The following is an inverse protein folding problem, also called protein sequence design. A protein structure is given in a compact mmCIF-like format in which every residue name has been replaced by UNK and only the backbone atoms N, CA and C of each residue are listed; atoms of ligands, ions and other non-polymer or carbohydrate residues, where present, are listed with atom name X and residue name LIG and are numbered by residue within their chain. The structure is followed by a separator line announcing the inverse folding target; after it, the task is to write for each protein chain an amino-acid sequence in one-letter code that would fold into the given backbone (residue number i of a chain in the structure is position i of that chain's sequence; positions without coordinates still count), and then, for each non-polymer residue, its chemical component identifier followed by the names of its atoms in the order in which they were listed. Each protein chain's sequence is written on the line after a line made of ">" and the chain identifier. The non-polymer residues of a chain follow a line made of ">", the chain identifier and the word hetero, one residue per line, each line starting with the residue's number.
data_IF_262522340991
#
_entry.id   IF_262522340991
#
_cell.length_a   1.000
_cell.length_b   1.000
_cell.length_c   1.000
_cell.angle_alpha   90.00
_cell.angle_beta   90.00
_cell.angle_gamma   90.00
#
_symmetry.space_group_name_H-M   'P 1'
#
loop_
_entity.id
_entity.type
_entity.pdbx_description
1 polymer ?
#
# COMPACT_ATOMS: atom_id res chain seq x y z
N UNK A 1 5.81 -24.45 11.91
CA UNK A 1 6.95 -25.67 11.72
C UNK A 1 7.18 -26.53 10.43
N UNK A 2 5.77 -26.86 9.88
CA UNK A 2 5.40 -27.97 9.03
C UNK A 2 5.65 -26.63 7.51
N UNK A 3 4.41 -25.57 7.86
CA UNK A 3 4.44 -24.21 6.73
C UNK A 3 5.89 -24.17 6.57
N UNK A 4 6.84 -23.37 7.57
CA UNK A 4 7.96 -23.26 7.21
C UNK A 4 8.66 -23.76 6.34
N UNK A 5 9.11 -25.30 6.82
CA UNK A 5 10.24 -26.12 6.52
C UNK A 5 9.34 -26.98 4.52
N UNK A 6 8.14 -26.21 4.46
CA UNK A 6 7.21 -26.42 2.81
C UNK A 6 7.02 -27.65 2.71
N UNK A 7 6.15 -28.64 3.87
CA UNK A 7 6.20 -29.86 3.81
C UNK A 7 4.52 -30.27 3.54
N UNK A 8 4.20 -29.96 2.89
CA UNK A 8 2.42 -29.92 2.30
C UNK A 8 1.84 -31.51 3.05
N UNK A 9 2.89 -32.21 3.01
CA UNK A 9 2.24 -33.47 3.31
C UNK A 9 2.10 -33.80 5.16
N UNK A 10 3.34 -32.61 5.59
CA UNK A 10 3.07 -32.72 7.65
C UNK A 10 2.01 -31.58 7.40
N UNK A 11 1.86 -30.83 6.76
CA UNK A 11 1.00 -29.57 6.76
C UNK A 11 -0.39 -30.73 6.66
N UNK A 12 -0.99 -31.29 5.84
CA UNK A 12 -2.35 -31.87 5.98
C UNK A 12 -2.78 -32.93 6.97
N UNK A 13 -1.73 -33.68 6.95
CA UNK A 13 -1.97 -34.60 8.00
C UNK A 13 -2.15 -33.69 9.83
N UNK A 14 -1.73 -32.48 10.03
CA UNK A 14 -1.46 -31.87 11.20
C UNK A 14 -3.04 -31.11 11.15
N UNK A 15 -3.25 -30.73 10.12
CA UNK A 15 -5.03 -30.08 9.79
C UNK A 15 -5.78 -31.13 10.40
N UNK A 16 -5.62 -32.47 9.38
CA UNK A 16 -6.61 -33.33 10.00
C UNK A 16 -6.46 -33.98 11.31
N UNK A 17 -5.39 -33.70 11.70
CA UNK A 17 -5.43 -34.20 13.63
C UNK A 17 -5.80 -33.06 14.06
N UNK A 18 -6.80 -31.66 13.64
CA UNK A 18 -7.10 -31.02 14.28
C UNK A 18 -6.24 -29.17 14.68
N UNK A 19 -5.04 -29.43 14.30
CA UNK A 19 -4.02 -28.44 14.55
C UNK A 19 -4.73 -27.16 14.02
N UNK A 20 -4.94 -26.01 14.80
CA UNK A 20 -5.66 -24.65 14.51
C UNK A 20 -4.49 -24.15 13.50
N UNK A 21 -5.07 -23.42 12.29
CA UNK A 21 -4.40 -22.46 11.37
C UNK A 21 -4.09 -21.12 12.07
N UNK A 22 -5.32 -20.36 12.95
CA UNK A 22 -4.90 -19.11 13.64
C UNK A 22 -4.38 -19.59 14.81
N UNK A 23 -3.43 -20.16 15.38
CA UNK A 23 -2.71 -20.32 16.55
C UNK A 23 -1.80 -19.44 16.08
N UNK A 24 -1.25 -18.23 17.08
CA UNK A 24 -0.33 -17.40 17.14
C UNK A 24 1.00 -17.75 17.95
N UNK A 25 2.06 -17.28 17.14
CA UNK A 25 3.58 -17.72 18.39
C UNK A 25 3.48 -16.30 19.16
N UNK A 26 4.71 -16.67 19.51
CA UNK A 26 4.82 -15.14 20.66
C UNK A 26 4.95 -13.97 20.09
N UNK A 27 5.29 -13.91 18.30
CA UNK A 27 4.97 -12.41 18.02
C UNK A 27 3.86 -12.02 16.93
N UNK A 28 2.79 -12.80 17.32
CA UNK A 28 1.63 -12.88 17.31
C UNK A 28 1.57 -13.53 15.84
N UNK A 29 2.23 -14.11 15.52
CA UNK A 29 2.28 -15.20 13.84
C UNK A 29 1.60 -16.00 13.55
N UNK A 30 0.85 -16.89 12.60
CA UNK A 30 -0.16 -17.27 12.55
C UNK A 30 1.03 -18.41 11.54
N UNK A 31 0.32 -20.18 11.67
CA UNK A 31 1.26 -20.70 10.75
C UNK A 31 1.29 -20.38 9.29
N UNK A 32 0.43 -19.73 8.79
CA UNK A 32 0.38 -19.20 7.20
C UNK A 32 1.71 -17.97 7.15
N UNK A 33 2.06 -17.11 8.21
CA UNK A 33 3.34 -16.60 7.91
C UNK A 33 4.92 -17.30 7.98
N UNK A 34 4.46 -18.45 8.14
CA UNK A 34 5.75 -19.18 8.28
C UNK A 34 5.92 -19.49 7.18
N UNK A 35 5.60 -19.69 5.48
CA UNK A 35 5.39 -19.23 4.66
C UNK A 35 6.63 -18.22 3.81
N UNK A 36 6.09 -16.54 4.36
CA UNK A 36 7.26 -16.25 4.10
C UNK A 36 8.64 -16.42 4.28
N UNK A 37 9.25 -17.37 4.87
CA UNK A 37 10.37 -17.74 5.15
C UNK A 37 10.79 -18.71 4.54
N UNK A 38 9.93 -19.56 3.68
CA UNK A 38 9.92 -21.05 3.20
C UNK A 38 11.07 -21.16 2.15
N UNK A 39 11.01 -22.13 1.19
CA UNK A 39 12.17 -22.56 0.35
C UNK A 39 11.02 -23.31 -0.96
N UNK A 40 9.55 -22.77 -0.63
CA UNK A 40 8.64 -23.76 -1.07
C UNK A 40 8.74 -22.77 -2.48
N UNK A 41 8.51 -23.88 -3.25
CA UNK A 41 8.44 -23.65 -5.09
C UNK A 41 6.87 -23.27 -5.01
N UNK A 42 6.71 -22.50 -6.19
CA UNK A 42 5.38 -21.75 -6.74
C UNK A 42 4.17 -23.05 -6.15
N UNK A 43 4.24 -24.48 -6.45
CA UNK A 43 3.08 -25.70 -6.45
C UNK A 43 2.92 -25.67 -4.96
N UNK A 44 4.60 -26.20 -4.24
CA UNK A 44 4.16 -26.40 -2.92
C UNK A 44 3.66 -24.91 -1.91
N UNK A 45 3.84 -24.30 -2.37
CA UNK A 45 3.04 -22.71 -1.85
C UNK A 45 1.70 -22.50 -1.73
N UNK A 46 1.24 -23.01 -3.23
CA UNK A 46 0.02 -22.72 -3.82
C UNK A 46 -0.76 -24.16 -3.27
N UNK A 47 -0.05 -25.29 -2.69
CA UNK A 47 -0.88 -26.71 -2.04
C UNK A 47 -0.96 -26.29 -0.58
N UNK A 48 -0.01 -25.55 -0.13
CA UNK A 48 -0.16 -25.35 1.32
C UNK A 48 -1.01 -24.12 1.60
N UNK A 49 -1.10 -22.56 0.80
CA UNK A 49 -2.28 -22.03 0.95
C UNK A 49 -3.52 -22.39 0.56
N UNK A 50 -3.68 -23.18 -0.41
CA UNK A 50 -5.29 -23.73 -0.64
C UNK A 50 -5.23 -24.94 0.95
N UNK A 51 -4.51 -25.58 1.39
CA UNK A 51 -5.13 -26.56 2.88
C UNK A 51 -5.29 -25.61 4.04
N UNK A 52 -4.48 -24.34 4.06
CA UNK A 52 -4.65 -23.49 5.08
C UNK A 52 -5.85 -23.06 4.91
N UNK A 53 -6.26 -22.12 3.78
CA UNK A 53 -7.74 -21.61 3.52
C UNK A 53 -8.89 -22.87 3.52
N UNK A 54 -8.79 -23.92 3.28
CA UNK A 54 -9.55 -25.01 3.66
C UNK A 54 -9.80 -25.08 4.83
N UNK A 55 -8.71 -24.67 5.76
CA UNK A 55 -9.78 -24.89 7.01
C UNK A 55 -9.83 -23.43 7.61
N UNK A 56 -10.05 -22.21 7.15
CA UNK A 56 -10.72 -20.70 7.03
C UNK A 56 -9.40 -19.93 7.64
N UNK A 57 -8.15 -19.93 7.32
CA UNK A 57 -6.98 -19.42 7.39
C UNK A 57 -7.54 -18.13 6.50
N UNK A 58 -7.07 -17.45 7.28
CA UNK A 58 -7.12 -15.68 6.98
C UNK A 58 -5.44 -15.74 6.21
N UNK A 59 -5.68 -14.84 5.06
CA UNK A 59 -4.31 -14.38 4.13
C UNK A 59 -4.00 -13.23 5.01
N UNK A 60 -4.86 -12.13 5.60
CA UNK A 60 -4.57 -10.66 5.66
C UNK A 60 -4.48 -10.55 7.61
N UNK A 61 -4.21 -12.48 7.90
CA UNK A 61 -3.93 -12.07 9.46
C UNK A 61 -2.39 -11.44 9.51
N UNK A 62 -2.65 -10.49 10.33
CA UNK A 62 -1.36 -9.87 10.91
C UNK A 62 -0.69 -10.52 11.80
N UNK A 63 0.66 -9.69 12.04
CA UNK A 63 1.28 -10.05 13.15
C UNK A 63 1.11 -9.09 14.87
N UNK A 64 2.08 -8.91 15.67
CA UNK A 64 2.42 -7.89 16.64
C UNK A 64 2.86 -6.87 15.96
N UNK A 65 3.61 -6.76 14.51
CA UNK A 65 3.83 -5.53 14.20
C UNK A 65 3.06 -5.07 13.27
N UNK A 66 1.71 -5.63 12.67
CA UNK A 66 0.72 -5.27 12.05
C UNK A 66 1.04 -6.03 10.30
N UNK A 67 2.47 -6.93 10.43
CA UNK A 67 2.67 -7.28 9.69
C UNK A 67 2.03 -8.47 9.01
N UNK A 68 1.44 -8.61 7.67
CA UNK A 68 0.36 -9.50 7.25
C UNK A 68 1.55 -10.46 6.47
N UNK A 69 1.17 -11.87 5.87
CA UNK A 69 2.15 -12.92 4.98
C UNK A 69 2.86 -12.42 4.19
N UNK A 70 1.82 -11.14 3.59
CA UNK A 70 2.74 -10.52 1.92
C UNK A 70 3.71 -9.55 2.49
N UNK A 71 3.34 -8.63 3.40
CA UNK A 71 4.45 -7.95 3.84
C UNK A 71 6.07 -8.71 4.43
N UNK A 72 5.93 -9.78 5.11
CA UNK A 72 6.76 -10.37 5.48
C UNK A 72 7.38 -11.30 4.31
N UNK A 73 7.14 -11.70 3.13
CA UNK A 73 7.46 -12.11 2.06
C UNK A 73 8.19 -11.15 1.22
N UNK A 74 7.97 -9.50 0.90
CA UNK A 74 8.77 -8.60 0.65
C UNK A 74 9.67 -8.36 1.79
N UNK A 75 9.82 -8.15 3.12
CA UNK A 75 10.39 -8.53 4.17
C UNK A 75 11.61 -9.61 3.48
N UNK A 76 11.35 -10.62 3.01
CA UNK A 76 12.57 -11.78 3.17
C UNK A 76 12.35 -11.91 1.40
N UNK A 77 12.50 -11.08 0.82
CA UNK A 77 12.50 -11.03 -0.89
C UNK A 77 12.40 -12.49 -1.35
N UNK A 78 10.58 -13.14 -1.09
CA UNK A 78 10.45 -14.41 -1.45
C UNK A 78 9.27 -14.16 -2.54
N UNK A 79 10.02 -13.51 -3.50
CA UNK A 79 8.70 -13.51 -4.71
C UNK A 79 8.05 -14.05 -5.31
N UNK A 80 8.26 -16.00 -4.96
CA UNK A 80 7.91 -16.95 -5.20
C UNK A 80 6.15 -17.04 -4.14
N UNK A 81 6.64 -16.68 -3.02
CA UNK A 81 5.34 -16.99 -2.18
C UNK A 81 4.47 -15.62 -2.31
N UNK A 82 5.31 -14.07 -2.49
CA UNK A 82 4.64 -13.24 -2.98
C UNK A 82 3.22 -13.43 -4.06
N UNK A 83 3.92 -13.77 -4.94
CA UNK A 83 3.23 -14.32 -6.11
C UNK A 83 2.03 -15.03 -6.02
N UNK A 84 2.03 -16.10 -5.07
CA UNK A 84 1.11 -17.20 -4.69
C UNK A 84 0.36 -16.04 -3.44
N UNK A 85 0.59 -15.29 -2.91
CA UNK A 85 -0.29 -15.15 -1.86
C UNK A 85 -1.38 -13.61 -2.44
N UNK A 86 -0.66 -13.34 -3.67
CA UNK A 86 -1.20 -12.28 -4.71
C UNK A 86 -2.52 -12.93 -5.59
N UNK A 87 -1.78 -14.45 -6.01
CA UNK A 87 -3.24 -15.29 -7.21
C UNK A 87 -3.79 -15.66 -6.01
N UNK A 88 -4.00 -15.90 -4.58
CA UNK A 88 -4.44 -16.60 -3.89
C UNK A 88 -5.71 -14.91 -3.09
N UNK A 89 -5.57 -14.03 -3.60
CA UNK A 89 -6.27 -12.77 -3.11
C UNK A 89 -5.73 -12.31 -2.21
N UNK A 90 -4.69 -12.26 -1.34
CA UNK A 90 -4.11 -11.28 -0.47
C UNK A 90 -4.34 -10.55 -0.86
N UNK A 91 -4.40 -8.94 0.40
CA UNK A 91 -4.64 -7.34 -0.24
C UNK A 91 -3.54 -6.92 -0.10
N UNK A 92 -2.89 -6.17 -1.05
CA UNK A 92 -1.95 -5.15 -1.32
C UNK A 92 -2.17 -3.81 -0.66
N UNK A 93 -3.18 -3.24 -0.18
CA UNK A 93 -3.46 -2.33 0.14
C UNK A 93 -3.44 -2.47 1.81
N UNK A 94 -3.32 -3.06 2.60
CA UNK A 94 -3.14 -2.92 4.24
C UNK A 94 -2.10 -2.30 4.87
N UNK A 95 -1.82 -2.05 5.80
CA UNK A 95 -1.47 -1.14 6.61
C UNK A 95 -0.39 -1.95 7.38
N UNK A 96 0.74 -1.90 8.22
CA UNK A 96 1.55 -2.40 8.98
C UNK A 96 1.44 -1.65 10.41
N UNK A 97 1.83 -1.82 11.28
CA UNK A 97 2.39 -0.92 12.39
C UNK A 97 3.16 0.21 11.63
N UNK A 98 2.97 0.98 12.14
CA UNK A 98 4.15 2.51 12.11
C UNK A 98 3.38 3.25 10.84
N UNK A 99 2.24 2.83 10.37
CA UNK A 99 1.15 3.50 8.98
C UNK A 99 2.22 3.01 7.61
N UNK A 100 3.04 1.78 7.69
CA UNK A 100 3.68 1.58 6.65
C UNK A 100 2.75 0.80 5.49
N UNK A 101 2.51 1.06 4.62
CA UNK A 101 2.02 0.36 3.17
C UNK A 101 3.52 -0.61 2.69
N UNK A 102 2.66 -1.49 1.98
CA UNK A 102 3.75 -2.14 0.88
C UNK A 102 4.81 -1.09 0.35
N UNK A 103 4.19 -0.28 -0.14
CA UNK A 103 5.72 0.42 -1.12
C UNK A 103 6.62 0.89 -0.03
N UNK A 104 6.46 1.32 1.30
CA UNK A 104 7.47 1.74 2.11
C UNK A 104 8.15 0.20 2.84
N UNK A 105 7.72 -0.43 2.90
CA UNK A 105 7.78 -2.31 3.46
C UNK A 105 9.41 -2.38 1.74
N UNK A 106 8.89 -2.35 0.74
CA UNK A 106 9.29 -2.25 -0.69
C UNK A 106 10.81 -1.27 -0.59
N UNK A 107 10.44 -0.18 -0.38
CA UNK A 107 11.56 0.63 -0.27
C UNK A 107 12.94 0.76 0.46
N UNK A 108 12.70 -0.67 1.89
CA UNK A 108 13.72 -1.05 2.32
C UNK A 108 14.24 -2.06 2.03
N UNK A 109 13.10 -2.85 1.61
CA UNK A 109 13.34 -4.58 1.28
C UNK A 109 13.77 -5.35 -0.16
N UNK A 110 12.63 -4.94 -0.48
CA UNK A 110 12.48 -5.24 -1.43
C UNK A 110 13.88 -5.32 -2.78
N UNK A 111 14.05 -6.36 -3.22
CA UNK A 111 15.21 -6.65 -4.61
C UNK A 111 14.19 -5.65 -6.17
N UNK A 112 14.82 -5.83 -7.01
CA UNK A 112 14.86 -5.66 -8.32
C UNK A 112 13.46 -6.72 -8.45
N UNK A 113 13.41 -7.83 -8.10
CA UNK A 113 12.09 -8.98 -8.57
C UNK A 113 10.62 -8.90 -8.37
N UNK A 114 11.36 -8.10 -6.70
CA UNK A 114 9.75 -8.01 -6.07
C UNK A 114 9.38 -6.43 -6.77
N UNK A 115 10.18 -5.43 -6.54
CA UNK A 115 9.81 -4.41 -7.12
C UNK A 115 9.35 -4.38 -8.55
N UNK A 116 9.64 -4.90 -9.26
CA UNK A 116 9.19 -5.26 -10.92
C UNK A 116 7.64 -5.68 -10.91
N UNK A 117 8.24 -7.14 -10.29
CA UNK A 117 6.40 -7.63 -9.45
C UNK A 117 5.27 -6.55 -9.02
N UNK A 118 5.70 -5.59 -8.57
CA UNK A 118 4.63 -4.72 -7.65
C UNK A 118 4.80 -3.95 -8.84
N UNK A 119 5.21 -3.69 -9.57
CA UNK A 119 5.16 -2.54 -10.81
C UNK A 119 4.05 -3.52 -11.77
N UNK A 120 3.87 -4.73 -11.82
CA UNK A 120 3.11 -5.44 -12.04
C UNK A 120 1.14 -5.44 -11.74
N UNK A 121 1.70 -5.26 -10.22
CA UNK A 121 0.33 -5.27 -9.81
C UNK A 121 -0.56 -4.30 -9.64
N UNK A 122 -1.96 -4.18 -9.54
CA UNK A 122 -2.63 -3.39 -9.56
C UNK A 122 -3.05 -2.65 -8.29
N UNK A 123 -2.01 -1.65 -8.06
CA UNK A 123 -1.84 -0.66 -6.45
C UNK A 123 -2.72 0.17 -6.18
N UNK A 124 -3.92 -0.14 -6.99
CA UNK A 124 -4.99 1.72 -7.05
C UNK A 124 -5.24 1.80 -5.52
N UNK A 125 -5.53 0.72 -4.45
CA UNK A 125 -5.85 1.22 -3.56
C UNK A 125 -4.29 1.48 -2.87
N UNK A 126 -3.19 1.12 -3.00
CA UNK A 126 -2.32 1.50 -2.18
C UNK A 126 -1.76 3.39 -2.14
N UNK A 127 -2.14 3.90 -0.90
CA UNK A 127 -1.50 5.57 -1.12
C UNK A 127 -0.34 6.04 -1.04
N UNK A 128 0.16 6.26 -2.34
CA UNK A 128 1.96 6.71 -2.59
C UNK A 128 2.02 8.02 -1.52
N UNK A 129 0.91 8.83 -1.01
CA UNK A 129 1.40 9.88 0.17
C UNK A 129 1.17 9.51 1.35
N UNK A 130 0.78 8.08 1.76
CA UNK A 130 0.86 7.84 2.94
C UNK A 130 1.57 8.00 3.29
N UNK A 131 2.08 8.55 5.09
CA UNK A 131 2.82 8.87 5.94
C UNK A 131 3.26 8.22 7.08
N UNK A 132 4.48 7.48 7.20
CA UNK A 132 4.65 6.53 8.31
C UNK A 132 4.89 7.30 9.49
N UNK A 133 5.62 6.45 10.34
CA UNK A 133 5.68 7.14 11.81
C UNK A 133 6.73 8.05 11.80
N UNK A 134 7.50 7.71 10.99
CA UNK A 134 9.09 8.89 10.93
C UNK A 134 8.18 9.97 10.13
N UNK A 135 7.26 10.20 9.59
CA UNK A 135 6.45 10.94 8.47
C UNK A 135 6.97 11.00 6.95
N UNK A 136 7.64 9.89 6.87
CA UNK A 136 7.92 9.83 5.57
C UNK A 136 6.99 9.20 4.61
N UNK A 137 7.09 9.96 3.42
CA UNK A 137 6.24 9.20 2.33
C UNK A 137 7.29 8.15 2.21
N UNK A 138 6.95 6.95 0.99
CA UNK A 138 7.47 5.48 0.46
C UNK A 138 8.51 5.87 0.06
N UNK A 139 8.67 7.16 -0.52
CA UNK A 139 9.89 7.73 -1.53
C UNK A 139 10.65 8.14 -0.62
N UNK A 140 10.27 8.86 0.85
CA UNK A 140 11.39 9.62 1.56
C UNK A 140 11.51 8.26 2.40
N UNK A 141 11.17 6.98 2.51
CA UNK A 141 11.89 5.87 3.36
C UNK A 141 12.53 5.17 2.25
N UNK A 142 12.71 5.24 0.90
CA UNK A 142 13.84 5.20 0.05
C UNK A 142 15.01 6.03 0.27
N UNK A 143 14.65 6.94 0.05
CA UNK A 143 15.69 8.12 0.74
C UNK A 143 16.67 7.87 2.03
N UNK A 144 15.99 7.87 2.91
CA UNK A 144 16.28 7.70 4.51
C UNK A 144 16.97 5.90 4.17
N UNK A 145 16.53 5.12 3.68
CA UNK A 145 17.61 4.27 3.68
C UNK A 145 19.24 4.24 2.84
N UNK A 146 18.66 5.00 1.75
CA UNK A 146 19.98 5.47 0.79
C UNK A 146 21.25 5.78 1.92
N UNK A 147 20.57 6.92 2.95
CA UNK A 147 21.29 8.08 3.38
C UNK A 147 21.56 7.33 4.94
N UNK A 148 20.82 6.80 5.41
CA UNK A 148 20.95 5.68 6.60
C UNK A 148 23.09 5.43 6.77
N UNK A 149 23.02 5.58 8.44
CA UNK A 149 24.40 4.99 8.27
C UNK A 149 23.89 3.42 8.89
N UNK A 150 24.94 2.57 8.70
CA UNK A 150 25.02 1.07 8.55
C UNK A 150 24.54 0.58 10.12
N UNK A 151 25.07 1.26 11.20
CA UNK A 151 24.60 0.96 12.31
C UNK A 151 22.82 1.05 13.01
N UNK A 152 21.71 2.42 11.24
CA UNK A 152 20.90 2.14 11.32
C UNK A 152 20.24 0.90 10.75
N UNK A 153 20.89 0.58 9.69
CA UNK A 153 20.00 -0.59 8.93
C UNK A 153 20.15 -2.00 9.73
N UNK A 154 19.24 -1.74 10.52
CA UNK A 154 18.69 -3.04 11.13
C UNK A 154 17.87 -3.67 10.87
N UNK A 155 18.08 -4.82 11.17
CA UNK A 155 17.10 -5.93 10.44
C UNK A 155 17.48 -6.23 9.54
N UNK A 156 16.63 -6.92 8.28
CA UNK A 156 17.18 -6.97 6.65
C UNK A 156 16.73 -5.97 5.67
N UNK A 157 16.76 -4.72 6.93
CA UNK A 157 16.74 -3.74 5.75
C UNK A 157 18.12 -3.46 4.82
N UNK A 158 17.99 -3.21 3.93
CA UNK A 158 19.15 -2.72 2.55
C UNK A 158 19.44 -1.30 2.04
N UNK A 159 20.50 -0.78 1.80
CA UNK A 159 20.31 0.09 0.43
C UNK A 159 20.53 -0.10 -0.43
N UNK A 160 19.12 -0.11 -1.14
CA UNK A 160 19.00 -0.68 -2.43
C UNK A 160 20.06 0.20 -3.42
N UNK A 161 19.99 -1.07 -4.87
CA UNK A 161 21.00 -0.51 -6.11
C UNK A 161 20.42 0.94 -6.39
N UNK A 162 21.66 1.23 -7.78
CA UNK A 162 21.31 2.50 -8.16
C UNK A 162 20.10 2.21 -9.34
N UNK A 163 19.86 0.54 -9.68
CA UNK A 163 19.08 0.22 -10.40
C UNK A 163 17.77 0.18 -9.55
N UNK A 164 17.67 -0.45 -8.57
CA UNK A 164 16.42 -0.47 -7.60
C UNK A 164 16.21 0.68 -7.52
N UNK A 165 16.42 1.81 -7.09
CA UNK A 165 15.92 3.16 -6.50
C UNK A 165 15.41 3.37 -8.10
N UNK A 166 15.73 3.36 -8.72
CA UNK A 166 15.17 3.96 -10.63
C UNK A 166 13.75 3.44 -10.50
N UNK A 167 13.70 1.84 -10.52
CA UNK A 167 12.78 1.17 -10.51
C UNK A 167 11.65 1.75 -9.85
N UNK A 168 11.92 1.70 -8.60
CA UNK A 168 10.88 1.87 -7.24
C UNK A 168 10.77 3.48 -8.01
N UNK A 169 11.64 4.54 -8.11
CA UNK A 169 11.04 5.71 -8.17
C UNK A 169 10.07 5.77 -9.77
N UNK A 170 10.05 4.90 -10.69
CA UNK A 170 9.25 4.85 -11.86
C UNK A 170 7.89 4.03 -10.91
N UNK A 171 8.05 3.30 -10.65
CA UNK A 171 6.67 2.35 -10.09
C UNK A 171 5.93 3.97 -9.12
N UNK A 172 7.12 3.99 -8.28
CA UNK A 172 6.08 5.08 -7.60
C UNK A 172 5.41 6.45 -8.51
N UNK A 173 6.10 6.93 -9.04
CA UNK A 173 5.39 8.29 -10.31
C UNK A 173 4.64 7.77 -10.78
N UNK A 174 4.24 6.81 -10.95
CA UNK A 174 3.35 6.02 -12.20
C UNK A 174 1.89 5.82 -11.33
N UNK A 175 2.47 5.25 -9.87
CA UNK A 175 0.99 5.54 -9.39
C UNK A 175 0.77 6.51 -8.73
N UNK A 176 1.49 7.63 -8.44
CA UNK A 176 1.17 8.34 -7.98
C UNK A 176 0.50 9.69 -9.34
N UNK A 177 1.00 9.72 -10.33
CA UNK A 177 0.45 9.91 -11.47
C UNK A 177 -0.99 9.77 -11.76
N UNK A 178 -0.88 7.74 -11.28
CA UNK A 178 -2.56 7.50 -11.48
C UNK A 178 -3.72 7.84 -10.62
N UNK A 179 -3.02 8.72 -9.32
CA UNK A 179 -3.90 8.51 -8.47
C UNK A 179 -4.53 9.94 -8.59
N UNK A 180 -3.46 11.13 -9.02
CA UNK A 180 -3.77 12.64 -9.29
C UNK A 180 -4.94 12.52 -10.10
N UNK A 181 -4.79 12.31 -11.27
CA UNK A 181 -5.44 11.91 -12.49
C UNK A 181 -7.17 11.61 -12.33
N UNK A 182 -7.07 10.23 -10.92
CA UNK A 182 -8.60 9.95 -10.82
C UNK A 182 -8.82 10.86 -9.49
N UNK A 183 -7.89 11.70 -8.82
CA UNK A 183 -8.13 12.60 -7.63
C UNK A 183 -9.03 13.56 -8.57
N UNK A 184 -8.14 14.58 -9.67
CA UNK A 184 -8.82 15.84 -10.44
C UNK A 184 -9.78 15.25 -11.13
N UNK A 185 -10.38 13.82 -11.81
CA UNK A 185 -11.53 13.48 -12.39
C UNK A 185 -12.70 13.40 -11.44
N UNK A 186 -12.40 12.75 -9.78
CA UNK A 186 -13.51 13.34 -9.34
C UNK A 186 -13.46 14.79 -8.65
N UNK A 187 -12.63 15.60 -8.62
CA UNK A 187 -12.45 16.94 -8.47
C UNK A 187 -13.10 17.76 -9.23
N UNK A 188 -13.41 17.70 -10.82
CA UNK A 188 -14.35 18.09 -11.90
C UNK A 188 -15.69 17.08 -11.74
N UNK A 189 -16.15 15.86 -11.09
CA UNK A 189 -17.17 15.76 -11.07
C UNK A 189 -18.00 16.53 -9.75
N UNK A 190 -16.86 16.73 -8.88
CA UNK A 190 -17.48 17.79 -7.92
C UNK A 190 -17.99 19.04 -8.46
N UNK A 191 -17.05 19.91 -8.75
CA UNK A 191 -17.20 21.01 -9.68
C UNK A 191 -18.16 21.45 -10.66
N UNK A 192 -18.34 20.10 -11.40
CA UNK A 192 -19.38 20.08 -12.30
C UNK A 192 -21.16 20.16 -11.50
N UNK A 193 -21.19 19.37 -10.34
CA UNK A 193 -22.15 19.00 -9.14
C UNK A 193 -22.45 20.52 -8.63
N UNK A 194 -21.48 21.81 -8.08
CA UNK A 194 -21.22 22.67 -7.44
C UNK A 194 -21.88 23.54 -8.25
N UNK A 195 -21.31 23.57 -9.57
CA UNK A 195 -22.24 24.61 -10.94
C UNK A 195 -23.58 24.15 -11.10
N UNK A 196 -23.73 22.84 -10.86
CA UNK A 196 -25.60 22.63 -11.20
C UNK A 196 -26.03 23.03 -9.89
N UNK A 197 -25.78 23.44 -8.71
CA UNK A 197 -26.42 23.32 -7.76
C UNK A 197 -27.48 22.80 -6.83
N UNK A 198 -27.22 20.82 -7.57
CA UNK A 198 -27.91 20.28 -6.84
C UNK A 198 -27.51 19.81 -5.46
N UNK A 199 -28.34 20.20 -4.85
CA UNK A 199 -27.82 19.56 -3.30
C UNK A 199 -28.25 17.58 -2.95
N UNK A 200 -28.98 17.28 -3.96
CA UNK A 200 -29.47 15.42 -3.71
C UNK A 200 -27.79 15.27 -4.36
N UNK A 201 -28.20 15.43 -5.44
CA UNK A 201 -26.43 14.68 -6.05
C UNK A 201 -25.13 15.24 -5.60
N UNK A 202 -25.02 16.07 -5.02
CA UNK A 202 -23.36 16.47 -4.44
C UNK A 202 -23.54 15.90 -3.03
N UNK A 203 -24.67 15.68 -2.18
CA UNK A 203 -24.60 15.66 -0.86
C UNK A 203 -24.50 13.97 -0.83
N UNK A 204 -25.23 12.99 -2.10
CA UNK A 204 -24.75 11.84 -2.17
C UNK A 204 -22.90 11.24 -2.41
N UNK A 205 -22.40 12.14 -3.63
CA UNK A 205 -21.55 11.98 -4.27
C UNK A 205 -20.23 12.42 -3.25
N UNK A 206 -20.34 13.30 -2.23
CA UNK A 206 -19.54 13.99 -1.11
C UNK A 206 -19.62 12.37 -0.30
N UNK A 207 -20.97 11.90 -0.02
CA UNK A 207 -21.30 10.98 1.66
C UNK A 207 -20.42 9.78 1.04
N UNK A 208 -20.10 9.24 -0.40
CA UNK A 208 -20.07 8.33 -1.13
C UNK A 208 -18.18 8.36 -1.05
N UNK A 209 -17.66 9.67 -1.48
CA UNK A 209 -16.04 9.62 -1.01
C UNK A 209 -15.27 9.83 0.12
N UNK A 210 -16.27 10.10 0.94
CA UNK A 210 -15.56 9.94 2.33
C UNK A 210 -16.24 8.43 2.95
N UNK A 211 -16.97 7.83 2.45
CA UNK A 211 -16.59 6.20 3.09
C UNK A 211 -15.86 5.33 1.77
N UNK A 212 -15.58 6.15 0.91
CA UNK A 212 -14.62 5.36 0.08
C UNK A 212 -13.07 5.66 0.72
N UNK A 213 -12.65 7.37 0.85
CA UNK A 213 -11.84 7.60 1.57
C UNK A 213 -11.68 7.17 2.86
N UNK A 214 -12.04 7.02 3.90
CA UNK A 214 -12.17 5.93 5.13
C UNK A 214 -11.77 4.38 4.94
N UNK A 215 -12.43 3.75 4.13
CA UNK A 215 -11.87 2.53 3.74
C UNK A 215 -10.35 2.49 2.83
N UNK A 216 -10.49 3.26 2.42
CA UNK A 216 -8.91 4.15 1.73
C UNK A 216 -7.52 4.41 3.37
N UNK A 217 -8.27 4.73 4.81
CA UNK A 217 -7.58 5.51 5.57
C UNK A 217 -6.99 6.38 4.96
N UNK A 218 -7.26 7.58 4.26
CA UNK A 218 -7.24 8.85 4.27
C UNK A 218 -7.85 10.05 5.25
N UNK A 219 -7.58 9.91 5.98
CA UNK A 219 -8.04 10.72 6.95
C UNK A 219 -7.97 12.32 6.87
N UNK A 220 -7.32 13.08 6.03
CA UNK A 220 -6.74 13.96 5.64
C UNK A 220 -8.21 14.21 4.58
N UNK A 221 -8.16 13.71 3.71
CA UNK A 221 -9.39 13.47 2.84
C UNK A 221 -10.69 13.22 3.48
N UNK A 222 -10.94 12.68 3.98
CA UNK A 222 -12.19 12.56 5.03
C UNK A 222 -12.11 13.69 5.50
N UNK A 223 -11.56 14.43 6.37
CA UNK A 223 -11.97 15.79 7.02
C UNK A 223 -11.82 16.68 5.91
N UNK A 224 -11.18 16.88 4.79
CA UNK A 224 -11.86 17.69 3.77
C UNK A 224 -12.75 17.59 2.79
N UNK A 225 -13.50 16.02 2.46
CA UNK A 225 -14.77 15.96 2.35
C UNK A 225 -16.31 16.51 3.11
N UNK A 226 -15.30 16.28 4.56
CA UNK A 226 -16.32 16.62 5.50
C UNK A 226 -16.52 18.02 5.77
N UNK A 227 -15.78 18.89 5.23
CA UNK A 227 -15.57 20.24 5.25
C UNK A 227 -16.62 21.11 4.10
N UNK A 228 -16.28 20.03 2.88
CA UNK A 228 -17.19 20.52 1.90
C UNK A 228 -18.76 19.86 2.09
N UNK A 229 -19.35 19.16 2.79
CA UNK A 229 -20.55 18.64 3.26
C UNK A 229 -20.79 19.59 4.40
N UNK A 230 -20.37 20.23 5.05
CA UNK A 230 -20.93 21.74 5.79
C UNK A 230 -21.27 22.94 4.92
N UNK A 231 -20.35 22.76 4.11
CA UNK A 231 -20.35 24.43 3.20
C UNK A 231 -21.66 24.10 2.48
N UNK A 232 -21.85 22.75 1.90
CA UNK A 232 -22.73 21.95 1.28
C UNK A 232 -24.24 22.29 2.17
N UNK A 233 -24.22 21.95 3.43
CA UNK A 233 -25.52 22.59 3.91
C UNK A 233 -25.49 23.32 4.32
N UNK A 234 -24.77 24.59 4.51
CA UNK A 234 -24.77 26.29 4.69
C UNK A 234 -25.27 26.50 3.57
N UNK A 235 -25.35 26.19 2.20
CA UNK A 235 -25.63 26.46 1.19
C UNK A 235 -24.37 27.36 0.46
N UNK A 236 -23.22 27.20 1.00
CA UNK A 236 -21.94 27.91 0.43
C UNK A 236 -21.49 27.62 -1.12
N UNK A 237 -22.03 27.50 -2.07
CA UNK A 237 -21.65 27.15 -3.28
C UNK A 237 -20.70 27.85 -3.88
N UNK A 238 -20.26 29.16 -3.28
CA UNK A 238 -19.25 29.90 -4.19
C UNK A 238 -18.02 29.56 -3.21
N UNK A 239 -18.37 29.31 -2.24
CA UNK A 239 -17.20 28.83 -1.37
C UNK A 239 -16.15 27.00 -2.08
N UNK A 240 -17.59 26.23 -2.02
CA UNK A 240 -17.47 25.37 -2.80
C UNK A 240 -16.66 25.18 -3.45
N UNK A 241 -17.13 25.97 -4.68
CA UNK A 241 -16.22 25.69 -5.86
C UNK A 241 -15.04 26.41 -6.06
N UNK A 242 -14.58 27.39 -5.24
CA UNK A 242 -13.17 27.92 -5.31
C UNK A 242 -12.73 26.80 -3.92
N UNK A 243 -12.84 26.04 -2.96
CA UNK A 243 -12.17 24.93 -2.11
C UNK A 243 -11.81 23.72 -3.10
N UNK A 244 -12.84 23.21 -4.31
CA UNK A 244 -12.40 22.60 -4.94
C UNK A 244 -11.37 22.65 -6.52
N UNK A 245 -11.81 24.42 -6.49
CA UNK A 245 -10.93 24.26 -8.02
C UNK A 245 -9.44 24.76 -7.16
N UNK A 246 -8.96 25.46 -6.29
CA UNK A 246 -7.76 25.47 -5.45
C UNK A 246 -7.21 24.18 -5.31
N UNK A 247 -8.06 22.86 -5.30
CA UNK A 247 -7.27 21.41 -4.94
C UNK A 247 -7.20 21.26 -6.67
N UNK A 248 -7.87 21.04 -7.44
CA UNK A 248 -7.93 20.81 -8.49
C UNK A 248 -6.39 21.27 -9.17
N UNK A 249 -5.85 22.67 -9.14
CA UNK A 249 -4.89 23.49 -9.24
C UNK A 249 -3.17 23.37 -8.84
N UNK A 250 -3.91 22.27 -7.46
CA UNK A 250 -2.55 21.74 -6.47
C UNK A 250 -2.33 20.88 -7.33
N UNK A 251 -3.20 19.66 -7.20
CA UNK A 251 -3.31 18.48 -7.60
C UNK A 251 -2.42 18.44 -9.39
N UNK A 252 -3.15 19.46 -10.28
CA UNK A 252 -2.60 19.46 -11.60
C UNK A 252 -0.95 19.93 -11.53
N UNK A 253 -0.74 20.98 -10.39
CA UNK A 253 1.07 21.46 -10.33
C UNK A 253 1.45 20.02 -10.12
N UNK A 254 0.74 19.17 -8.88
CA UNK A 254 1.61 17.96 -8.25
C UNK A 254 1.83 16.95 -9.36
N UNK A 255 0.80 16.70 -10.62
CA UNK A 255 0.83 15.61 -11.28
C UNK A 255 2.25 16.40 -12.32
N UNK A 256 2.25 17.58 -12.64
CA UNK A 256 3.51 18.07 -13.20
C UNK A 256 4.65 17.48 -12.84
N UNK A 257 4.91 18.10 -11.64
CA UNK A 257 6.25 17.89 -10.63
C UNK A 257 6.31 16.40 -10.53
N UNK A 258 5.30 15.63 -10.75
CA UNK A 258 5.80 14.27 -10.65
C UNK A 258 6.24 13.64 -11.78
N UNK A 259 5.78 14.02 -13.25
CA UNK A 259 5.86 13.66 -14.47
C UNK A 259 7.73 14.32 -14.62
N UNK A 260 8.13 15.28 -13.99
CA UNK A 260 9.60 15.57 -14.49
C UNK A 260 10.69 14.95 -13.08
N UNK A 261 9.88 14.86 -12.05
CA UNK A 261 10.83 14.00 -11.16
C UNK A 261 10.84 12.16 -11.51
N UNK A 262 9.87 11.60 -12.63
CA UNK A 262 9.96 10.32 -12.38
C UNK A 262 11.30 9.70 -13.37
N UNK A 263 11.88 10.34 -14.03
CA UNK A 263 12.90 10.05 -14.52
C UNK A 263 14.53 10.45 -13.84
N UNK A 264 14.55 11.02 -12.60
CA UNK A 264 15.41 11.73 -11.78
C UNK A 264 15.89 10.77 -10.81
N UNK A 265 17.35 11.42 -10.24
CA UNK A 265 17.75 10.66 -9.06
C UNK A 265 16.86 10.74 -8.44
N UNK A 266 17.21 10.14 -6.97
CA UNK A 266 17.18 10.29 -5.71
C UNK A 266 17.76 11.52 -5.51
N UNK A 267 19.11 11.89 -5.63
CA UNK A 267 19.31 12.68 -4.85
C UNK A 267 18.79 14.20 -5.55
N UNK A 268 17.95 14.32 -6.84
CA UNK A 268 17.40 15.38 -7.31
C UNK A 268 16.20 16.31 -6.53
N UNK A 269 16.72 17.10 -6.04
CA UNK A 269 15.68 18.14 -5.61
C UNK A 269 14.35 18.10 -5.83
N UNK A 270 14.28 18.10 -7.16
CA UNK A 270 12.69 17.60 -7.61
C UNK A 270 12.15 16.36 -6.76
N UNK A 271 12.50 15.41 -7.08
CA UNK A 271 12.33 13.92 -6.22
C UNK A 271 12.07 14.07 -4.74
N UNK A 272 13.30 14.78 -4.10
CA UNK A 272 13.70 14.70 -2.49
C UNK A 272 12.22 15.77 -2.13
N UNK A 273 11.15 16.56 -2.62
CA UNK A 273 9.95 17.20 -2.37
C UNK A 273 9.06 16.63 -2.27
N UNK A 274 9.16 15.34 -2.72
CA UNK A 274 8.13 14.01 -2.39
C UNK A 274 8.68 13.40 -1.01
N UNK A 275 9.41 13.68 -0.70
CA UNK A 275 9.57 13.11 0.92
C UNK A 275 8.55 12.66 1.92
#
# INVERSE_FOLDING_TARGET
>A
MAVREAFPKCVHMLLEAGASVEKRDFLGRTPLQGLAKSQADQQTAHRIIRLLQGQHARLDAQDNMGATTLFRAVMHNNVTVLRVLVDAGASLNTTATFSENILHVAAGYADLEITSYLAEQHLTLVDPRLRDADGLAPLGRLGWCCEADDWQLIDSLRRPSPEEQQVFISLYFDLLSHYLLRHMSTLKQLLRAAEQRDTSISSERITALIQKSDVTGREDMVKWYRGIQGNLRDGNWEQIVLDVQDEYDEAFEDLGRAGVARNKTLADPEVKAFF
#
